data_IF_004594835364
#
_entry.id   IF_004594835364
#
_cell.length_a   1.000
_cell.length_b   1.000
_cell.length_c   1.000
_cell.angle_alpha   90.00
_cell.angle_beta   90.00
_cell.angle_gamma   90.00
#
_symmetry.space_group_name_H-M   'P 1'
#
loop_
_entity.id
_entity.type
_entity.pdbx_description
1 polymer ?
#
# COMPACT_ATOMS: atom_id res chain seq x y z
N UNK A 1 -24.51 -69.67 16.74
CA UNK A 1 -22.82 -70.45 16.28
C UNK A 1 -21.80 -69.03 16.28
N UNK A 2 -21.14 -69.22 17.28
CA UNK A 2 -20.18 -68.21 17.34
C UNK A 2 -19.35 -67.46 16.16
N UNK A 3 -19.33 -66.40 16.56
CA UNK A 3 -17.94 -65.61 15.89
C UNK A 3 -17.17 -64.57 16.41
N UNK A 4 -16.24 -64.43 16.77
CA UNK A 4 -15.39 -63.74 17.48
C UNK A 4 -14.83 -62.77 17.56
N UNK A 5 -15.11 -61.99 18.91
CA UNK A 5 -14.27 -60.44 18.71
C UNK A 5 -13.16 -60.79 18.54
N UNK A 6 -12.28 -59.60 18.04
CA UNK A 6 -10.92 -59.32 18.00
C UNK A 6 -10.80 -57.42 18.44
N UNK A 7 -10.42 -57.25 19.68
CA UNK A 7 -10.04 -55.73 19.52
C UNK A 7 -8.42 -55.81 19.24
N UNK A 8 -7.76 -54.94 18.58
CA UNK A 8 -6.47 -54.40 18.75
C UNK A 8 -6.10 -53.60 19.84
N UNK A 9 -5.08 -53.85 20.65
CA UNK A 9 -4.27 -53.56 21.42
C UNK A 9 -3.72 -52.26 21.15
N UNK A 10 -3.98 -51.19 22.43
CA UNK A 10 -3.52 -49.72 23.05
C UNK A 10 -1.90 -49.75 22.98
N UNK A 11 -1.07 -49.43 21.99
CA UNK A 11 0.23 -49.28 21.77
C UNK A 11 0.24 -47.98 22.69
N UNK A 12 0.37 -47.76 23.96
CA UNK A 12 1.28 -46.65 25.24
C UNK A 12 2.93 -46.58 24.76
N UNK A 13 3.12 -46.00 24.27
CA UNK A 13 4.51 -45.42 23.72
C UNK A 13 4.22 -43.84 23.66
N UNK A 14 3.83 -42.88 24.56
CA UNK A 14 4.04 -41.39 24.32
C UNK A 14 5.24 -41.10 25.08
N UNK A 15 6.39 -41.13 23.98
CA UNK A 15 7.52 -40.31 24.12
C UNK A 15 7.12 -39.01 24.61
N UNK A 16 7.69 -38.55 25.47
CA UNK A 16 7.71 -36.99 26.09
C UNK A 16 8.68 -36.30 25.09
N UNK A 17 8.26 -35.04 24.32
CA UNK A 17 9.19 -34.44 23.33
C UNK A 17 9.37 -33.26 24.54
N UNK A 18 10.09 -32.89 25.47
CA UNK A 18 10.37 -31.43 25.82
C UNK A 18 10.77 -30.50 24.80
N UNK A 19 9.53 -29.67 24.43
CA UNK A 19 9.99 -28.45 23.58
C UNK A 19 10.85 -27.55 24.09
N UNK A 20 12.32 -28.00 23.82
CA UNK A 20 13.06 -26.27 23.89
C UNK A 20 12.78 -25.17 23.06
N UNK A 21 12.13 -24.15 24.16
CA UNK A 21 12.00 -22.96 23.71
C UNK A 21 13.40 -22.13 23.71
N UNK A 22 13.67 -22.47 22.62
CA UNK A 22 14.69 -21.41 21.36
C UNK A 22 14.35 -20.09 21.56
N UNK A 23 14.87 -19.03 22.71
CA UNK A 23 14.86 -17.77 23.09
C UNK A 23 15.79 -17.03 21.68
N UNK A 24 15.00 -16.66 20.73
CA UNK A 24 15.71 -15.95 19.86
C UNK A 24 16.17 -14.52 20.35
N UNK A 25 17.27 -14.59 20.53
CA UNK A 25 17.86 -13.45 20.68
C UNK A 25 17.59 -12.28 19.26
N UNK A 26 16.90 -10.75 20.17
CA UNK A 26 17.15 -9.87 18.46
C UNK A 26 18.56 -9.85 18.31
N UNK A 27 18.62 -9.69 16.43
CA UNK A 27 19.37 -9.23 15.76
C UNK A 27 19.84 -8.16 16.26
N UNK A 28 20.64 -7.39 17.00
CA UNK A 28 21.64 -6.15 16.86
C UNK A 28 21.14 -5.53 15.34
N UNK A 29 20.35 -5.15 14.84
CA UNK A 29 20.77 -3.98 13.76
C UNK A 29 22.09 -3.04 13.63
N UNK A 30 23.15 -3.71 12.47
CA UNK A 30 23.83 -2.58 12.72
C UNK A 30 23.44 -1.27 11.99
N UNK A 31 23.16 -0.11 12.67
CA UNK A 31 22.74 1.14 12.52
C UNK A 31 23.74 1.60 11.25
N UNK A 32 23.63 1.41 10.45
CA UNK A 32 24.82 2.28 9.26
C UNK A 32 24.34 3.47 9.52
N UNK A 33 25.77 4.44 10.21
CA UNK A 33 26.11 5.82 10.45
C UNK A 33 25.43 6.29 9.06
N UNK A 34 24.51 7.51 9.62
CA UNK A 34 24.07 8.54 8.15
C UNK A 34 25.72 9.50 8.22
N UNK A 35 26.24 9.43 6.85
CA UNK A 35 27.29 11.02 6.65
C UNK A 35 26.57 11.84 7.31
N UNK A 36 27.20 12.02 8.41
CA UNK A 36 27.54 13.45 8.83
C UNK A 36 27.90 14.58 7.65
N UNK A 37 27.27 15.03 7.04
CA UNK A 37 28.18 16.44 6.56
C UNK A 37 28.60 17.18 7.44
N UNK A 38 29.61 17.32 7.88
CA UNK A 38 30.52 18.31 9.16
C UNK A 38 30.41 19.60 7.39
N UNK A 39 29.41 20.40 8.18
CA UNK A 39 29.83 22.29 7.28
C UNK A 39 30.42 22.17 8.33
N UNK A 40 32.08 22.54 7.80
CA UNK A 40 33.03 23.35 7.77
C UNK A 40 32.43 24.94 8.01
N UNK A 41 32.33 25.34 8.95
CA UNK A 41 32.50 27.11 9.59
C UNK A 41 33.75 27.64 9.15
N UNK A 42 33.47 28.88 8.07
CA UNK A 42 34.88 29.38 7.58
C UNK A 42 34.66 30.50 9.02
N UNK A 43 36.05 30.27 9.30
CA UNK A 43 36.55 30.80 10.26
C UNK A 43 37.07 31.80 10.25
N UNK A 44 36.53 32.86 10.69
CA UNK A 44 37.23 34.41 11.54
C UNK A 44 37.66 34.81 10.28
N UNK A 45 37.04 36.35 10.29
CA UNK A 45 38.55 37.59 9.72
C UNK A 45 38.57 37.64 11.01
N UNK A 46 40.39 37.89 11.15
CA UNK A 46 40.60 38.37 11.80
C UNK A 46 41.32 39.51 11.09
N UNK A 47 41.37 40.46 12.34
CA UNK A 47 41.54 41.93 12.24
C UNK A 47 42.64 42.57 12.03
N UNK A 48 43.16 42.60 11.31
CA UNK A 48 44.45 43.68 10.52
C UNK A 48 44.65 45.07 11.11
N UNK A 49 44.69 45.60 11.77
CA UNK A 49 44.96 46.68 12.39
C UNK A 49 46.21 47.14 12.07
N UNK A 50 47.14 47.60 11.17
CA UNK A 50 48.85 48.38 11.11
C UNK A 50 48.78 49.71 10.39
N UNK A 51 48.93 50.73 10.96
CA UNK A 51 49.02 52.19 10.93
C UNK A 51 50.23 52.15 10.11
N UNK A 52 50.58 53.21 9.61
CA UNK A 52 51.92 54.16 9.14
C UNK A 52 52.27 54.87 8.19
N UNK A 53 51.49 55.97 8.60
CA UNK A 53 52.72 57.06 7.72
C UNK A 53 52.70 57.69 6.36
N UNK A 54 52.57 58.99 6.12
CA UNK A 54 52.80 59.79 5.61
C UNK A 54 53.45 59.60 3.90
N UNK A 55 53.17 60.71 3.19
CA UNK A 55 53.63 60.78 1.93
C UNK A 55 52.64 61.50 0.95
N UNK A 56 53.25 63.14 1.26
CA UNK A 56 52.60 63.83 0.54
C UNK A 56 53.15 63.45 -1.52
N UNK A 57 52.12 63.88 -2.44
CA UNK A 57 51.76 63.71 -3.33
C UNK A 57 50.68 64.42 -4.43
N UNK A 58 50.56 65.37 -4.19
CA UNK A 58 50.00 65.88 -6.13
C UNK A 58 49.93 65.06 -7.06
N UNK A 59 48.99 64.77 -7.18
CA UNK A 59 48.55 64.06 -8.22
C UNK A 59 47.28 64.29 -9.22
N UNK A 60 47.05 64.56 -10.30
CA UNK A 60 46.29 65.22 -11.15
C UNK A 60 44.93 64.07 -11.34
N UNK A 61 43.87 65.33 -11.53
CA UNK A 61 42.50 64.30 -11.91
C UNK A 61 41.90 62.84 -11.70
N UNK A 62 41.20 62.41 -11.13
CA UNK A 62 40.49 61.00 -11.40
C UNK A 62 39.45 61.32 -12.61
N UNK A 63 39.99 60.98 -13.72
CA UNK A 63 38.95 60.59 -14.35
C UNK A 63 38.23 59.75 -13.73
N UNK A 64 36.80 59.72 -13.51
CA UNK A 64 36.01 58.57 -12.73
C UNK A 64 35.94 58.13 -14.07
N UNK A 65 36.60 56.68 -14.44
CA UNK A 65 36.37 55.67 -15.13
C UNK A 65 34.76 55.13 -14.60
N UNK A 66 33.96 55.63 -15.29
CA UNK A 66 32.68 55.43 -15.32
C UNK A 66 33.01 53.63 -15.42
N UNK A 67 32.58 53.30 -15.14
CA UNK A 67 32.98 51.40 -15.04
C UNK A 67 31.87 51.08 -15.90
N UNK A 68 31.61 51.21 -17.58
CA UNK A 68 30.59 50.40 -17.84
C UNK A 68 30.85 49.24 -17.63
N UNK A 69 29.45 48.61 -17.25
CA UNK A 69 29.97 46.93 -16.91
C UNK A 69 29.31 46.58 -18.28
N UNK A 70 30.90 45.54 -18.54
CA UNK A 70 30.36 44.95 -20.19
C UNK A 70 28.93 44.10 -19.65
N UNK A 71 27.86 44.30 -20.68
CA UNK A 71 27.06 43.66 -20.76
C UNK A 71 26.88 42.71 -20.97
N UNK A 72 27.46 42.15 -22.08
CA UNK A 72 27.59 40.39 -22.26
C UNK A 72 28.21 39.51 -21.00
N UNK A 73 29.45 40.01 -20.13
CA UNK A 73 29.57 39.60 -18.93
C UNK A 73 28.33 40.02 -17.77
N UNK A 74 27.58 40.98 -17.57
CA UNK A 74 26.54 40.80 -16.88
C UNK A 74 25.50 40.01 -17.08
N UNK A 75 25.35 39.72 -18.65
CA UNK A 75 24.64 38.54 -19.52
C UNK A 75 24.88 37.28 -18.72
N UNK A 76 25.98 36.70 -19.11
CA UNK A 76 26.72 35.80 -18.56
C UNK A 76 26.42 35.21 -17.02
N UNK A 77 26.54 36.68 -16.21
CA UNK A 77 26.67 35.93 -14.79
C UNK A 77 25.16 35.35 -14.47
N UNK A 78 24.39 36.28 -15.23
CA UNK A 78 22.69 36.19 -14.99
C UNK A 78 22.39 34.95 -15.48
N UNK A 79 22.90 34.60 -16.48
CA UNK A 79 22.49 33.21 -17.02
C UNK A 79 22.96 31.68 -16.39
N UNK A 80 24.41 31.96 -15.63
CA UNK A 80 25.04 31.33 -14.66
C UNK A 80 24.32 30.67 -13.66
N UNK A 81 23.64 32.11 -12.61
CA UNK A 81 22.91 32.36 -11.74
C UNK A 81 21.62 31.77 -11.86
N UNK A 82 20.86 32.06 -12.70
CA UNK A 82 19.79 31.13 -13.35
C UNK A 82 19.48 29.92 -13.79
N UNK A 83 21.06 29.47 -14.16
CA UNK A 83 21.18 27.93 -14.35
C UNK A 83 21.28 27.39 -12.86
N UNK A 84 22.25 28.11 -12.39
CA UNK A 84 22.41 27.24 -11.10
C UNK A 84 21.28 27.44 -9.70
N UNK A 85 20.27 28.13 -10.16
CA UNK A 85 19.40 27.55 -9.04
C UNK A 85 18.41 27.14 -9.75
N UNK A 86 18.09 27.76 -10.94
CA UNK A 86 16.85 27.39 -11.58
C UNK A 86 16.76 25.62 -11.94
N UNK A 87 18.43 25.08 -12.54
CA UNK A 87 17.80 24.05 -12.65
C UNK A 87 17.47 22.68 -11.19
N UNK A 88 18.34 23.18 -10.31
CA UNK A 88 17.92 22.52 -8.63
C UNK A 88 16.58 22.88 -8.34
N UNK A 89 15.86 23.83 -8.48
CA UNK A 89 14.64 24.45 -8.54
C UNK A 89 13.58 23.68 -8.94
N UNK A 90 13.86 23.23 -10.44
CA UNK A 90 13.26 23.06 -11.44
C UNK A 90 13.34 21.06 -11.27
N UNK A 91 13.92 20.31 -10.62
CA UNK A 91 14.11 19.27 -10.41
C UNK A 91 13.47 19.55 -9.32
N UNK A 92 13.61 19.71 -8.28
CA UNK A 92 12.73 19.70 -6.84
C UNK A 92 11.05 19.96 -7.05
N UNK A 93 11.05 20.65 -7.75
CA UNK A 93 9.33 21.16 -8.39
C UNK A 93 9.05 20.16 -9.05
N UNK A 94 9.52 19.62 -10.19
CA UNK A 94 9.33 18.35 -10.80
C UNK A 94 8.89 17.29 -9.89
N UNK A 95 9.93 17.23 -9.01
CA UNK A 95 9.34 15.62 -8.22
C UNK A 95 8.36 15.74 -7.00
N UNK A 96 8.25 17.14 -6.60
CA UNK A 96 7.35 17.31 -5.93
C UNK A 96 5.99 17.18 -6.75
N UNK A 97 5.21 17.69 -8.03
CA UNK A 97 4.16 17.67 -8.52
C UNK A 97 4.03 16.33 -8.80
N UNK A 98 5.14 15.42 -9.17
CA UNK A 98 4.82 14.28 -9.64
C UNK A 98 4.20 13.35 -8.55
N UNK A 99 4.57 13.68 -7.26
CA UNK A 99 4.18 12.98 -6.07
C UNK A 99 2.43 13.17 -6.33
N UNK A 100 1.88 14.26 -6.97
CA UNK A 100 0.45 14.52 -7.18
C UNK A 100 -0.29 13.73 -8.18
N UNK A 101 1.15 13.21 -9.09
CA UNK A 101 -0.20 12.41 -9.56
C UNK A 101 -0.23 11.08 -9.82
N UNK A 102 -1.56 10.29 -9.53
CA UNK A 102 -1.62 9.37 -9.03
C UNK A 102 -0.56 8.29 -10.19
N UNK A 103 0.22 7.09 -9.71
CA UNK A 103 0.51 6.26 -10.57
C UNK A 103 -0.85 5.71 -11.76
N UNK A 104 -0.38 5.49 -13.24
CA UNK A 104 -2.03 5.07 -14.09
C UNK A 104 -1.80 3.56 -13.56
N UNK A 105 -2.18 2.99 -13.03
CA UNK A 105 -2.16 1.32 -12.57
C UNK A 105 -2.97 1.31 -14.36
N UNK A 106 -1.72 0.73 -14.86
CA UNK A 106 -2.55 -0.04 -16.17
C UNK A 106 -3.85 -0.25 -16.40
N UNK A 107 -4.35 0.53 -17.51
CA UNK A 107 -5.49 0.42 -18.27
C UNK A 107 -5.76 -0.89 -19.27
N UNK A 108 -5.70 -1.94 -18.23
CA UNK A 108 -5.99 -3.28 -19.21
C UNK A 108 -7.30 -3.40 -17.60
N UNK A 109 -8.55 -3.02 -18.56
CA UNK A 109 -9.91 -4.43 -18.17
C UNK A 109 -10.59 -2.77 -17.07
N UNK A 110 -10.07 -2.26 -16.14
CA UNK A 110 -10.63 -1.77 -15.00
C UNK A 110 -10.97 -2.50 -13.84
N UNK A 111 -10.09 -3.25 -14.02
CA UNK A 111 -9.91 -4.49 -12.31
C UNK A 111 -8.89 -4.24 -11.83
N UNK A 112 -8.56 -4.52 -10.56
CA UNK A 112 -7.25 -4.62 -9.23
C UNK A 112 -7.27 -5.58 -9.39
N UNK A 113 -5.44 -6.66 -9.35
CA UNK A 113 -5.13 -7.67 -8.82
C UNK A 113 -5.74 -7.45 -7.42
N UNK A 114 -6.16 -8.59 -7.03
CA UNK A 114 -6.77 -9.14 -5.60
C UNK A 114 -5.13 -9.34 -4.84
N UNK A 115 -4.76 -8.83 -3.86
CA UNK A 115 -3.80 -9.38 -2.72
C UNK A 115 -4.25 -9.78 -1.61
N UNK A 116 -3.24 -10.32 -1.36
CA UNK A 116 -3.33 -10.84 0.06
C UNK A 116 -3.05 -9.88 1.25
N UNK A 117 -3.05 -10.53 2.57
CA UNK A 117 -2.96 -9.80 3.84
C UNK A 117 -1.29 -9.33 3.90
N UNK A 118 -0.51 -9.75 3.19
CA UNK A 118 1.01 -9.28 3.11
C UNK A 118 1.20 -8.34 1.83
N UNK A 119 -0.30 -8.10 0.65
CA UNK A 119 0.17 -7.44 -0.03
C UNK A 119 0.75 -8.23 -1.71
N UNK A 120 0.82 -9.47 -1.56
CA UNK A 120 1.35 -10.99 -2.41
C UNK A 120 0.11 -10.86 -3.58
N UNK A 121 0.53 -10.74 -4.99
CA UNK A 121 -0.88 -10.78 -5.87
C UNK A 121 -1.46 -12.53 -5.71
N UNK A 122 -2.50 -12.89 -5.74
CA UNK A 122 -2.97 -14.06 -5.58
C UNK A 122 -3.54 -14.90 -7.01
N UNK A 123 -2.97 -15.94 -7.45
CA UNK A 123 -2.66 -16.78 -8.38
C UNK A 123 -4.01 -18.08 -7.96
N UNK A 124 -5.23 -17.86 -8.71
CA UNK A 124 -6.03 -18.64 -9.00
C UNK A 124 -5.81 -20.04 -8.66
N UNK A 125 -4.34 -20.63 -9.06
CA UNK A 125 -4.09 -21.87 -8.98
C UNK A 125 -3.69 -22.30 -7.83
N UNK A 126 -2.49 -21.46 -7.10
CA UNK A 126 -2.14 -21.64 -5.72
C UNK A 126 -3.38 -21.78 -4.72
N UNK A 127 -4.28 -20.18 -5.07
CA UNK A 127 -5.22 -19.84 -4.05
C UNK A 127 -6.28 -21.48 -3.85
N UNK A 128 -6.76 -21.95 -4.91
CA UNK A 128 -7.78 -23.47 -4.62
C UNK A 128 -6.88 -24.39 -3.95
N UNK A 129 -5.59 -24.40 -4.56
CA UNK A 129 -4.68 -25.56 -3.32
C UNK A 129 -4.52 -25.59 -2.18
N UNK A 130 -4.80 -24.12 -1.83
CA UNK A 130 -4.68 -24.20 -0.53
C UNK A 130 -5.69 -23.81 0.40
N UNK A 131 -7.25 -23.43 -0.35
CA UNK A 131 -8.41 -23.00 0.43
C UNK A 131 -9.12 -24.61 -0.09
N UNK A 132 -10.18 -24.90 0.98
CA UNK A 132 -10.92 -25.60 0.81
C UNK A 132 -12.16 -25.58 0.14
N UNK A 133 -12.77 -26.02 -0.40
CA UNK A 133 -14.61 -25.62 -1.06
C UNK A 133 -15.25 -24.67 0.14
N UNK A 134 -16.21 -23.76 -0.59
CA UNK A 134 -16.40 -23.64 0.83
C UNK A 134 -16.50 -22.28 1.35
N UNK A 135 -14.88 -22.42 1.31
CA UNK A 135 -13.97 -21.13 1.97
C UNK A 135 -14.41 -19.73 1.72
N UNK A 136 -14.41 -18.65 2.03
CA UNK A 136 -14.03 -17.10 2.45
C UNK A 136 -13.24 -16.56 2.74
N UNK A 137 -11.95 -16.22 2.00
CA UNK A 137 -10.85 -15.60 2.45
C UNK A 137 -11.41 -13.91 2.26
N UNK A 138 -10.69 -13.36 3.35
CA UNK A 138 -10.39 -11.67 3.29
C UNK A 138 -9.31 -11.29 2.50
N UNK A 139 -9.41 -10.79 1.09
CA UNK A 139 -8.40 -10.02 0.65
C UNK A 139 -8.22 -8.81 0.23
N UNK A 140 -7.53 -8.01 -0.45
CA UNK A 140 -7.99 -6.50 -0.81
C UNK A 140 -8.43 -6.95 -2.00
N UNK A 141 -9.21 -5.96 -2.26
CA UNK A 141 -10.08 -6.01 -3.30
C UNK A 141 -9.82 -4.67 -4.02
N UNK A 142 -10.85 -4.52 -4.67
CA UNK A 142 -11.09 -2.80 -5.07
C UNK A 142 -10.50 -1.39 -4.36
N UNK A 143 -9.89 -0.72 -4.73
CA UNK A 143 -9.34 0.77 -3.58
C UNK A 143 -8.85 0.21 -2.33
N UNK A 144 -8.42 -1.02 -2.60
CA UNK A 144 -7.84 -1.39 -1.07
C UNK A 144 -8.68 -2.30 -0.16
N UNK A 145 -10.33 -2.38 -0.61
CA UNK A 145 -11.27 -2.47 0.67
C UNK A 145 -11.32 -4.06 0.86
N UNK A 146 -11.08 -4.25 1.98
CA UNK A 146 -11.55 -5.99 2.30
C UNK A 146 -12.29 -6.37 1.60
N UNK A 147 -12.50 -7.58 0.50
CA UNK A 147 -13.02 -8.27 -0.23
C UNK A 147 -13.24 -9.80 0.19
N UNK A 148 -14.25 -10.36 0.57
CA UNK A 148 -14.31 -11.69 0.07
C UNK A 148 -14.59 -12.37 -1.14
N UNK A 149 -12.78 -13.25 -1.20
CA UNK A 149 -13.38 -14.32 -2.12
C UNK A 149 -14.13 -15.44 -1.63
N UNK A 150 -15.17 -16.19 -2.50
CA UNK A 150 -15.32 -16.93 -2.43
C UNK A 150 -15.59 -18.51 -3.01
N UNK A 151 -14.88 -19.23 -2.87
CA UNK A 151 -15.20 -20.54 -3.51
C UNK A 151 -16.42 -21.75 -3.51
N UNK A 152 -16.36 -21.60 -4.69
CA UNK A 152 -17.68 -22.56 -4.67
C UNK A 152 -17.76 -23.81 -3.93
N UNK A 153 -18.97 -25.07 -3.67
CA UNK A 153 -18.75 -26.26 -3.34
C UNK A 153 -18.29 -26.98 -3.75
N UNK A 154 -17.96 -26.89 -5.25
CA UNK A 154 -17.27 -27.51 -6.24
C UNK A 154 -15.82 -27.48 -6.48
N UNK A 155 -15.49 -26.32 -5.51
CA UNK A 155 -13.92 -25.85 -5.53
C UNK A 155 -13.59 -24.51 -6.76
N UNK A 156 -13.95 -24.37 -7.30
CA UNK A 156 -13.77 -23.48 -8.01
C UNK A 156 -13.91 -21.51 -7.16
N UNK A 157 -13.40 -21.03 -7.74
CA UNK A 157 -13.67 -19.73 -7.34
C UNK A 157 -14.87 -19.19 -8.14
N UNK A 158 -15.78 -18.39 -7.14
CA UNK A 158 -17.09 -18.08 -8.26
C UNK A 158 -16.92 -16.52 -8.74
N UNK A 159 -17.83 -16.25 -9.89
CA UNK A 159 -17.34 -15.22 -10.61
C UNK A 159 -17.74 -14.25 -9.69
N UNK A 160 -18.20 -13.73 -8.47
CA UNK A 160 -18.10 -12.73 -8.01
C UNK A 160 -17.77 -12.37 -6.26
N UNK A 161 -17.26 -11.57 -6.06
CA UNK A 161 -16.60 -11.35 -4.51
C UNK A 161 -17.61 -10.48 -3.80
N UNK A 162 -17.21 -10.19 -2.63
CA UNK A 162 -18.25 -9.57 -1.93
C UNK A 162 -17.04 -8.63 -0.93
N UNK A 163 -17.99 -7.38 -1.03
CA UNK A 163 -17.01 -6.32 -0.56
C UNK A 163 -17.65 -6.77 1.11
N UNK A 164 -16.61 -6.75 2.43
CA UNK A 164 -16.70 -7.21 3.60
C UNK A 164 -17.17 -5.78 4.21
N UNK A 165 -17.31 -4.36 3.91
CA UNK A 165 -17.86 -3.66 4.53
C UNK A 165 -19.59 -3.80 4.87
N UNK A 166 -19.51 -3.90 5.91
CA UNK A 166 -20.88 -3.37 6.33
C UNK A 166 -21.93 -1.79 6.37
N UNK A 167 -22.72 -2.10 5.60
CA UNK A 167 -23.84 -0.72 5.14
C UNK A 167 -24.31 -0.31 5.92
N UNK A 168 -24.25 -0.76 7.36
CA UNK A 168 -24.46 0.28 8.75
C UNK A 168 -23.79 1.52 9.05
N UNK A 169 -22.22 0.90 9.29
CA UNK A 169 -21.39 1.97 9.73
C UNK A 169 -20.09 1.42 9.46
N UNK A 170 -19.34 0.68 8.23
CA UNK A 170 -18.28 0.34 7.97
C UNK A 170 -17.32 -0.54 8.39
N UNK A 171 -18.31 -1.02 9.55
CA UNK A 171 -17.33 -2.70 10.01
C UNK A 171 -17.20 -3.89 9.33
N UNK A 172 -15.82 -4.01 9.27
CA UNK A 172 -15.31 -5.50 8.80
C UNK A 172 -16.60 -6.48 9.12
N UNK A 173 -17.03 -7.43 8.52
CA UNK A 173 -18.13 -8.36 8.65
C UNK A 173 -17.57 -9.71 8.62
N UNK A 174 -17.05 -10.24 9.73
CA UNK A 174 -16.46 -11.27 9.87
C UNK A 174 -17.59 -12.88 9.06
N UNK A 175 -17.23 -13.73 8.23
CA UNK A 175 -17.65 -14.75 8.13
C UNK A 175 -17.73 -16.20 9.20
N UNK A 176 -19.09 -16.52 9.49
CA UNK A 176 -19.25 -17.36 10.52
C UNK A 176 -19.46 -19.10 9.51
N UNK A 177 -18.48 -19.81 9.86
CA UNK A 177 -18.64 -20.97 8.87
C UNK A 177 -20.00 -21.81 9.82
N UNK A 178 -20.01 -21.67 10.93
CA UNK A 178 -20.91 -22.39 11.76
C UNK A 178 -22.41 -22.08 11.70
N UNK A 179 -22.61 -20.62 11.31
CA UNK A 179 -24.23 -20.60 11.05
C UNK A 179 -24.38 -20.27 9.61
N UNK A 180 -23.30 -20.07 9.06
CA UNK A 180 -23.60 -20.41 7.21
C UNK A 180 -23.83 -18.71 6.92
N UNK A 181 -23.39 -17.65 7.85
CA UNK A 181 -23.70 -15.81 7.90
C UNK A 181 -22.59 -14.82 7.67
N UNK A 182 -22.53 -14.30 6.91
CA UNK A 182 -21.76 -12.67 7.61
C UNK A 182 -22.51 -12.24 9.17
N UNK A 183 -21.81 -11.91 9.79
CA UNK A 183 -22.39 -11.02 11.24
C UNK A 183 -21.55 -10.40 11.72
N UNK A 184 -22.01 -8.94 11.85
CA UNK A 184 -21.36 -7.19 11.78
C UNK A 184 -20.97 -7.54 13.45
N UNK A 185 -19.88 -7.38 13.76
CA UNK A 185 -19.50 -7.50 15.45
C UNK A 185 -20.27 -6.43 16.20
N UNK A 186 -20.18 -5.35 15.14
CA UNK A 186 -20.40 -3.90 15.97
C UNK A 186 -22.09 -4.20 16.33
N UNK A 187 -22.83 -4.07 15.71
CA UNK A 187 -24.02 -4.10 16.32
C UNK A 187 -25.42 -5.56 15.58
N UNK A 188 -24.73 -6.24 15.15
CA UNK A 188 -25.24 -7.80 14.96
C UNK A 188 -26.00 -7.78 13.86
N UNK A 189 -25.78 -6.95 12.58
CA UNK A 189 -26.18 -7.30 11.14
C UNK A 189 -26.05 -8.68 10.71
N UNK A 190 -26.90 -9.23 10.07
CA UNK A 190 -26.77 -10.32 9.69
C UNK A 190 -26.80 -10.54 7.62
N UNK A 191 -25.93 -11.00 7.07
CA UNK A 191 -25.88 -11.51 5.94
C UNK A 191 -25.93 -12.96 5.53
N UNK A 192 -26.65 -13.26 4.73
CA UNK A 192 -26.19 -14.82 4.12
C UNK A 192 -25.23 -14.78 3.26
N UNK A 193 -25.12 -15.85 2.79
CA UNK A 193 -23.61 -16.90 1.98
C UNK A 193 -23.24 -15.86 1.10
N UNK A 194 -24.52 -15.06 0.38
CA UNK A 194 -24.72 -14.16 -0.57
C UNK A 194 -24.09 -12.81 -0.36
N UNK A 195 -24.36 -12.19 0.53
CA UNK A 195 -23.96 -11.22 1.33
C UNK A 195 -25.06 -10.06 1.07
N UNK A 196 -26.07 -11.05 0.98
CA UNK A 196 -27.74 -10.47 1.16
C UNK A 196 -28.42 -10.14 2.80
N UNK A 197 -28.60 -8.89 2.69
CA UNK A 197 -28.86 -8.41 4.36
C UNK A 197 -30.37 -9.41 4.40
N UNK A 198 -29.92 -10.05 5.60
CA UNK A 198 -31.00 -10.81 6.43
C UNK A 198 -31.70 -10.48 7.76
N UNK A 199 -31.09 -9.71 8.14
CA UNK A 199 -31.51 -9.10 9.79
C UNK A 199 -30.39 -7.20 9.99
N UNK A 200 -31.25 -6.37 9.99
CA UNK A 200 -30.77 -4.82 10.55
C UNK A 200 -30.20 -4.86 11.38
N UNK A 201 -29.13 -3.77 11.92
CA UNK A 201 -29.56 -2.28 11.46
C UNK A 201 -28.96 -1.82 10.49
N UNK A 202 -28.46 -2.77 9.30
CA UNK A 202 -27.91 -2.67 8.17
C UNK A 202 -28.85 -2.96 7.02
N UNK A 203 -29.31 -1.43 6.48
CA UNK A 203 -29.84 -1.21 5.31
C UNK A 203 -30.36 -1.80 3.51
N UNK A 204 -28.87 -2.50 3.91
CA UNK A 204 -28.78 -2.58 2.45
C UNK A 204 -27.63 -4.10 2.32
N UNK A 205 -27.79 -5.18 1.09
CA UNK A 205 -26.40 -6.10 1.37
C UNK A 205 -25.55 -5.26 1.05
N UNK A 206 -24.41 -5.99 1.14
CA UNK A 206 -23.06 -5.95 1.00
C UNK A 206 -23.09 -5.99 -0.60
N UNK A 207 -21.91 -5.12 -0.71
CA UNK A 207 -21.50 -4.44 -1.99
C UNK A 207 -21.06 -5.51 -2.99
N UNK A 208 -21.29 -5.95 -4.19
CA UNK A 208 -21.05 -6.71 -5.21
C UNK A 208 -19.21 -6.81 -6.08
N UNK A 209 -18.38 -7.55 -6.50
CA UNK A 209 -17.55 -6.81 -7.23
C UNK A 209 -17.48 -8.64 -8.18
N UNK A 210 -17.09 -8.11 -9.56
CA UNK A 210 -16.62 -9.27 -10.65
C UNK A 210 -15.42 -9.52 -10.10
N UNK A 211 -15.23 -11.02 -10.27
CA UNK A 211 -13.90 -11.82 -9.72
C UNK A 211 -13.67 -12.62 -11.18
N UNK A 212 -12.61 -12.35 -11.90
CA UNK A 212 -11.84 -12.82 -13.56
C UNK A 212 -10.89 -12.85 -13.32
N UNK A 213 -10.03 -13.81 -13.75
CA UNK A 213 -8.78 -14.36 -14.01
C UNK A 213 -7.98 -13.94 -15.56
N UNK A 214 -7.12 -12.95 -15.07
CA UNK A 214 -6.46 -12.44 -16.21
C UNK A 214 -5.67 -13.48 -17.16
N UNK A 215 -4.59 -13.19 -17.61
CA UNK A 215 -4.17 -14.24 -18.77
C UNK A 215 -2.53 -14.80 -17.98
N UNK A 216 -2.16 -14.18 -16.76
CA UNK A 216 -0.89 -14.59 -16.06
C UNK A 216 -2.04 -15.36 -15.13
N UNK A 217 -3.06 -15.64 -14.97
CA UNK A 217 -3.21 -16.61 -13.76
C UNK A 217 -3.75 -15.56 -12.40
N UNK A 218 -3.60 -14.70 -12.53
CA UNK A 218 -4.01 -13.49 -10.87
C UNK A 218 -5.19 -13.55 -11.34
N UNK A 219 -5.97 -13.49 -9.76
CA UNK A 219 -7.10 -12.78 -9.47
C UNK A 219 -7.63 -11.43 -9.63
N UNK A 220 -8.36 -11.37 -10.59
CA UNK A 220 -8.36 -9.74 -10.90
C UNK A 220 -10.03 -9.71 -10.39
N UNK A 221 -10.59 -8.34 -9.46
CA UNK A 221 -11.58 -7.85 -9.39
C UNK A 221 -12.01 -6.59 -9.54
N UNK A 222 -13.09 -6.49 -10.38
CA UNK A 222 -13.86 -5.59 -11.06
C UNK A 222 -14.88 -5.17 -10.68
N UNK A 223 -15.57 -3.90 -10.91
CA UNK A 223 -16.50 -3.12 -10.75
C UNK A 223 -17.45 -3.91 -10.78
N UNK A 224 -18.49 -3.85 -10.30
CA UNK A 224 -19.90 -4.95 -10.75
C UNK A 224 -20.92 -3.94 -10.91
N UNK A 225 -21.18 -3.42 -12.49
CA UNK A 225 -21.81 -2.45 -12.52
C UNK A 225 -23.55 -3.31 -13.19
N UNK A 226 -23.66 -4.41 -13.30
CA UNK A 226 -25.21 -4.62 -13.14
C UNK A 226 -26.05 -4.84 -12.31
N UNK A 227 -27.36 -5.46 -12.79
CA UNK A 227 -28.43 -5.86 -11.92
C UNK A 227 -28.09 -6.79 -10.69
N UNK A 228 -28.36 -6.65 -9.12
CA UNK A 228 -27.98 -7.41 -8.20
C UNK A 228 -29.03 -8.19 -8.57
N UNK A 229 -28.11 -9.46 -8.67
CA UNK A 229 -28.87 -10.74 -8.76
C UNK A 229 -29.28 -11.29 -7.67
N UNK A 230 -28.95 -10.80 -6.05
CA UNK A 230 -30.06 -11.00 -5.52
C UNK A 230 -31.36 -10.84 -4.92
N UNK A 231 -31.05 -8.87 -5.50
CA UNK A 231 -32.41 -7.99 -5.03
C UNK A 231 -33.27 -7.69 -6.36
N UNK A 232 -32.55 -8.03 -7.68
CA UNK A 232 -33.12 -7.78 -8.63
C UNK A 232 -33.13 -6.02 -8.95
N UNK A 233 -32.03 -5.24 -7.83
CA UNK A 233 -32.08 -3.75 -8.28
C UNK A 233 -31.13 -3.39 -8.69
N UNK A 234 -31.02 -2.46 -9.27
CA UNK A 234 -29.71 -1.50 -9.49
C UNK A 234 -28.60 -1.43 -8.33
N UNK A 235 -27.44 -1.77 -8.53
CA UNK A 235 -26.34 -1.97 -7.33
C UNK A 235 -26.50 -0.62 -6.49
N UNK A 236 -26.50 -0.34 -5.24
CA UNK A 236 -26.35 1.21 -4.67
C UNK A 236 -25.00 1.28 -4.18
N UNK A 237 -24.05 0.52 -4.66
CA UNK A 237 -22.37 0.97 -4.63
C UNK A 237 -21.54 1.44 -5.88
N UNK A 238 -22.94 2.00 -6.63
CA UNK A 238 -22.30 2.95 -7.61
C UNK A 238 -21.66 4.50 -7.87
#
# INVERSE_FOLDING_TARGET
MFAFLSTPLLNKNALTRTSGVQRLQPRQAKCHAPLCMTFARPSTLDNVRGGGSGGDGSGPSSSDDDYVPDMNKRMLLNLLLVGSVGLPASVMLGTYASFFVPPIKNKGSGGVVAKDALGTPIKKETYLQTHQPGSRDLVQGLNGEPTYLVVNDSGELEGYALNAVCTHLGCVVPWNAAQNKFICPCHGSQYDRTGKVVRGPAPLSLALAHTDVNEDGFVEVKPWKETDFRTGEKPWWK
#
